data_IF_687577406144
#
_entry.id   IF_687577406144
#
_cell.length_a   1.000
_cell.length_b   1.000
_cell.length_c   1.000
_cell.angle_alpha   90.00
_cell.angle_beta   90.00
_cell.angle_gamma   90.00
#
_symmetry.space_group_name_H-M   'P 1'
#
loop_
_entity.id
_entity.type
_entity.pdbx_description
1 polymer ?
#
# COMPACT_ATOMS: atom_id res chain seq x y z
N UNK A 1 -36.85 24.11 -25.83
CA UNK A 1 -36.53 23.65 -24.34
C UNK A 1 -35.02 23.52 -24.26
N UNK A 2 -34.29 24.52 -23.35
CA UNK A 2 -32.95 24.54 -22.84
C UNK A 2 -32.53 23.66 -21.70
N UNK A 3 -32.12 22.76 -21.65
CA UNK A 3 -32.30 21.97 -20.37
C UNK A 3 -30.92 22.26 -19.90
N UNK A 4 -31.07 22.89 -18.44
CA UNK A 4 -30.14 23.07 -17.92
C UNK A 4 -28.98 22.21 -16.73
N UNK A 5 -28.15 22.12 -17.16
CA UNK A 5 -26.96 21.00 -16.89
C UNK A 5 -26.84 21.53 -15.14
N UNK A 6 -27.40 21.29 -14.32
CA UNK A 6 -26.66 21.81 -13.02
C UNK A 6 -25.54 21.53 -12.81
N UNK A 7 -24.48 22.28 -12.83
CA UNK A 7 -23.27 21.68 -12.54
C UNK A 7 -23.46 22.00 -10.65
N UNK A 8 -22.92 20.89 -9.73
CA UNK A 8 -23.40 20.53 -8.19
C UNK A 8 -21.73 21.30 -8.51
N UNK A 9 -21.64 22.85 -7.65
CA UNK A 9 -20.40 23.33 -6.99
C UNK A 9 -20.18 22.39 -5.98
N UNK A 10 -18.94 21.74 -5.97
CA UNK A 10 -18.20 21.38 -4.83
C UNK A 10 -18.10 22.42 -3.88
N UNK A 11 -18.61 22.51 -3.08
CA UNK A 11 -18.44 23.57 -1.30
C UNK A 11 -16.60 22.88 -1.02
N UNK A 12 -15.91 23.43 -1.12
CA UNK A 12 -13.98 22.79 -0.60
C UNK A 12 -14.55 23.25 0.98
N UNK A 13 -15.09 22.15 1.42
CA UNK A 13 -15.15 22.02 2.90
C UNK A 13 -13.50 22.07 3.13
N UNK A 14 -13.37 22.35 4.48
CA UNK A 14 -11.66 22.29 5.06
C UNK A 14 -11.41 20.95 5.15
N UNK A 15 -10.19 20.65 4.21
CA UNK A 15 -9.80 18.93 4.34
C UNK A 15 -10.18 18.52 5.79
N UNK A 16 -11.08 17.72 6.09
CA UNK A 16 -11.48 16.84 7.37
C UNK A 16 -10.25 15.70 7.34
N UNK A 17 -9.73 15.70 8.54
CA UNK A 17 -8.60 14.08 8.85
C UNK A 17 -9.99 13.11 9.87
N UNK A 18 -9.89 12.26 8.59
CA UNK A 18 -10.20 10.64 9.18
C UNK A 18 -9.29 9.55 9.33
N UNK A 19 -9.89 8.68 10.38
CA UNK A 19 -9.35 7.33 10.40
C UNK A 19 -9.56 6.32 9.75
N UNK A 20 -9.36 5.47 9.06
CA UNK A 20 -9.82 4.31 8.95
C UNK A 20 -10.29 3.26 10.08
N UNK A 21 -11.11 2.86 9.75
CA UNK A 21 -11.56 1.97 10.81
C UNK A 21 -12.37 0.52 10.80
N UNK A 22 -11.94 0.10 9.71
CA UNK A 22 -11.61 -1.00 8.94
C UNK A 22 -10.70 -1.83 8.73
N UNK A 23 -10.11 -3.11 9.08
CA UNK A 23 -9.40 -3.86 8.23
C UNK A 23 -8.43 -3.29 7.55
N UNK A 24 -8.94 -3.11 6.31
CA UNK A 24 -8.53 -2.63 4.76
C UNK A 24 -9.75 -2.04 3.81
N UNK A 25 -9.19 -0.66 3.91
CA UNK A 25 -10.19 -0.26 2.89
C UNK A 25 -9.26 0.09 1.77
N UNK A 26 -9.98 -0.34 0.46
CA UNK A 26 -9.83 -0.47 -0.74
C UNK A 26 -9.71 1.05 -1.36
N UNK A 27 -8.91 1.68 -1.83
CA UNK A 27 -9.02 2.92 -2.59
C UNK A 27 -9.22 2.71 -4.13
N UNK A 28 -10.07 3.61 -4.56
CA UNK A 28 -10.83 3.70 -6.02
C UNK A 28 -10.65 4.29 -6.56
N UNK A 29 -10.21 4.26 -7.97
CA UNK A 29 -9.86 5.51 -8.94
C UNK A 29 -11.04 6.22 -8.86
N UNK A 30 -12.32 6.03 -9.02
CA UNK A 30 -13.56 6.93 -9.13
C UNK A 30 -14.46 5.92 -8.45
N UNK A 31 -15.90 6.86 -7.87
CA UNK A 31 -16.80 6.49 -7.02
C UNK A 31 -17.30 4.81 -7.69
N UNK A 32 -17.62 4.69 -8.96
CA UNK A 32 -18.36 3.73 -9.68
C UNK A 32 -17.79 2.59 -9.65
N UNK A 33 -16.08 2.53 -9.76
CA UNK A 33 -15.39 1.86 -9.84
C UNK A 33 -15.98 -0.25 -9.32
N UNK A 34 -16.68 0.44 -8.05
CA UNK A 34 -17.26 -0.42 -7.37
C UNK A 34 -18.25 -1.71 -7.83
N UNK A 35 -18.32 -1.97 -8.99
CA UNK A 35 -19.23 -3.50 -9.75
C UNK A 35 -18.44 -4.56 -9.44
N UNK A 36 -17.27 -4.12 -8.47
CA UNK A 36 -16.55 -5.31 -8.49
C UNK A 36 -16.65 -5.85 -6.93
N UNK A 37 -16.59 -7.19 -7.04
CA UNK A 37 -17.33 -7.84 -5.70
C UNK A 37 -16.32 -7.71 -4.42
N UNK A 38 -15.12 -6.64 -4.25
CA UNK A 38 -14.67 -6.61 -3.33
C UNK A 38 -14.33 -5.46 -2.51
N UNK A 39 -15.39 -4.74 -2.74
CA UNK A 39 -15.43 -3.58 -1.43
C UNK A 39 -16.38 -4.61 -0.09
N UNK A 40 -15.78 -5.35 0.88
CA UNK A 40 -16.99 -6.38 1.26
C UNK A 40 -17.05 -5.62 2.78
N UNK A 41 -18.14 -5.42 3.36
CA UNK A 41 -17.76 -5.23 4.59
C UNK A 41 -16.95 -5.93 5.59
N UNK A 42 -17.11 -7.01 5.18
CA UNK A 42 -15.86 -8.27 5.50
C UNK A 42 -15.12 -8.88 3.93
N UNK A 43 -13.57 -8.67 4.57
CA UNK A 43 -12.84 -9.61 3.67
C UNK A 43 -13.30 -10.84 3.91
N UNK A 44 -13.28 -11.58 2.70
CA UNK A 44 -13.49 -12.78 2.78
C UNK A 44 -13.00 -13.56 3.51
N UNK A 45 -13.34 -14.86 4.21
CA UNK A 45 -12.44 -15.48 4.83
C UNK A 45 -11.31 -16.82 3.96
N UNK A 46 -12.08 -16.50 3.23
CA UNK A 46 -11.31 -17.67 1.58
C UNK A 46 -10.78 -16.52 0.66
N UNK A 47 -9.37 -17.01 0.37
CA UNK A 47 -8.60 -16.18 -0.73
C UNK A 47 -9.24 -15.90 -2.09
N UNK A 48 -8.72 -14.77 -2.33
CA UNK A 48 -9.23 -13.42 -3.64
C UNK A 48 -8.90 -14.43 -4.90
N UNK A 49 -9.88 -14.84 -5.78
CA UNK A 49 -9.41 -15.90 -6.98
C UNK A 49 -9.10 -15.15 -7.52
N UNK A 50 -8.33 -15.98 -8.77
CA UNK A 50 -7.38 -15.19 -9.67
C UNK A 50 -8.27 -14.09 -10.49
N UNK A 51 -9.44 -14.51 -10.72
CA UNK A 51 -10.25 -13.74 -11.67
C UNK A 51 -10.72 -12.53 -11.09
N UNK A 52 -11.00 -12.92 -9.44
CA UNK A 52 -11.10 -11.10 -8.86
C UNK A 52 -10.05 -10.30 -8.68
N UNK A 53 -8.45 -10.82 -8.56
CA UNK A 53 -7.47 -10.26 -8.55
C UNK A 53 -7.37 -9.33 -9.80
N UNK A 54 -7.28 -10.00 -10.86
CA UNK A 54 -7.28 -9.32 -12.62
C UNK A 54 -8.62 -8.49 -12.61
N UNK A 55 -10.17 -8.23 -11.82
CA UNK A 55 -10.42 -7.97 -11.81
C UNK A 55 -10.10 -5.93 -11.63
N UNK A 56 -9.17 -6.22 -10.24
CA UNK A 56 -8.33 -4.71 -9.86
C UNK A 56 -7.59 -4.09 -10.78
N UNK A 57 -7.17 -4.62 -11.67
CA UNK A 57 -5.95 -4.00 -12.25
C UNK A 57 -6.54 -2.43 -12.84
N UNK A 58 -6.03 -1.92 -12.83
CA UNK A 58 -5.88 -0.26 -12.85
C UNK A 58 -7.34 0.04 -12.48
N UNK A 59 -7.91 -0.20 -11.43
CA UNK A 59 -9.35 0.33 -10.55
C UNK A 59 -8.73 0.49 -9.13
N UNK A 60 -8.47 -0.06 -8.58
CA UNK A 60 -7.78 -0.22 -7.35
C UNK A 60 -6.02 0.33 -7.04
N UNK A 61 -5.87 1.15 -7.37
CA UNK A 61 -4.74 1.66 -7.05
C UNK A 61 -3.46 1.42 -5.74
N UNK A 62 -4.64 1.67 -4.84
CA UNK A 62 -3.71 1.62 -3.20
C UNK A 62 -5.07 0.94 -2.64
N UNK A 63 -4.53 0.57 -1.39
CA UNK A 63 -5.30 0.32 0.25
C UNK A 63 -4.64 1.09 1.22
N UNK A 64 -5.45 1.71 1.89
CA UNK A 64 -5.29 2.16 3.23
C UNK A 64 -6.08 1.33 4.67
N UNK A 65 -4.75 1.04 5.86
CA UNK A 65 -5.18 -0.02 6.44
C UNK A 65 -5.88 0.72 8.01
N UNK A 66 -6.28 -0.25 8.72
CA UNK A 66 -7.15 0.31 9.65
C UNK A 66 -5.97 1.42 10.75
N UNK A 67 -6.62 1.91 11.31
CA UNK A 67 -5.89 3.28 12.26
C UNK A 67 -5.27 4.46 11.07
N UNK A 68 -5.09 3.87 10.15
CA UNK A 68 -4.59 5.32 8.91
C UNK A 68 -5.02 6.07 9.04
N UNK A 69 -4.29 7.36 8.90
CA UNK A 69 -5.07 8.73 8.74
C UNK A 69 -5.09 8.99 7.19
N UNK A 70 -6.39 9.84 7.01
CA UNK A 70 -6.77 10.19 5.29
C UNK A 70 -7.06 11.49 5.74
N UNK A 71 -6.91 12.35 4.43
CA UNK A 71 -7.28 13.95 4.53
C UNK A 71 -8.70 13.67 3.43
N UNK A 72 -9.79 13.78 3.83
CA UNK A 72 -10.96 14.12 3.14
C UNK A 72 -11.28 15.34 2.53
N UNK A 73 -11.44 15.28 1.43
CA UNK A 73 -11.35 16.42 0.37
C UNK A 73 -13.13 16.70 -0.23
N UNK A 74 -13.86 15.21 -0.64
CA UNK A 74 -14.96 15.81 -1.12
C UNK A 74 -16.13 14.49 -0.28
N UNK A 75 -17.14 14.24 -0.31
CA UNK A 75 -17.88 13.33 -0.10
C UNK A 75 -19.62 13.03 -1.19
N UNK A 76 -19.47 12.15 -1.73
CA UNK A 76 -20.63 12.05 -2.75
C UNK A 76 -21.30 10.49 -3.28
N UNK A 77 -22.57 10.19 -2.86
CA UNK A 77 -23.35 9.11 -2.85
C UNK A 77 -22.56 8.11 -2.00
N UNK A 78 -22.31 7.95 -0.71
CA UNK A 78 -21.85 7.03 0.04
C UNK A 78 -20.30 7.18 -0.14
N UNK A 79 -19.50 8.08 -0.93
CA UNK A 79 -18.28 7.85 -0.77
C UNK A 79 -17.62 9.31 -0.35
N UNK A 80 -16.24 9.26 -0.02
CA UNK A 80 -15.51 10.12 0.29
C UNK A 80 -14.13 10.11 -0.58
N UNK A 81 -14.09 11.13 -1.71
CA UNK A 81 -12.65 11.36 -1.99
C UNK A 81 -11.28 11.73 -1.09
N UNK A 82 -10.44 11.19 -0.87
CA UNK A 82 -9.90 11.53 0.01
C UNK A 82 -8.14 11.39 -0.37
N UNK A 83 -7.25 11.69 0.28
CA UNK A 83 -5.81 11.78 -0.13
C UNK A 83 -5.28 11.04 1.40
N UNK A 84 -4.04 9.87 1.11
CA UNK A 84 -3.29 9.57 1.67
C UNK A 84 -1.93 9.56 2.35
N UNK A 85 -1.81 10.38 3.55
CA UNK A 85 -0.61 11.08 3.27
C UNK A 85 1.16 10.79 3.65
N UNK A 86 0.48 9.47 3.91
CA UNK A 86 1.97 8.49 4.41
C UNK A 86 1.99 7.46 3.09
N UNK A 87 0.87 8.29 1.88
CA UNK A 87 1.60 7.41 0.70
C UNK A 87 2.12 8.49 -0.32
N UNK A 88 3.14 9.05 -0.54
CA UNK A 88 3.73 9.40 -1.56
C UNK A 88 3.67 9.51 -2.68
N UNK A 89 2.95 10.10 -3.68
CA UNK A 89 2.55 10.12 -5.17
C UNK A 89 2.98 11.37 -5.87
N UNK A 90 3.12 11.07 -6.93
CA UNK A 90 2.98 12.58 -8.00
C UNK A 90 1.53 12.95 -7.98
N UNK A 91 0.80 12.03 -8.05
CA UNK A 91 -0.54 12.48 -8.51
C UNK A 91 -1.28 13.41 -7.78
N UNK A 92 -0.51 13.88 -6.63
CA UNK A 92 -0.85 15.00 -5.57
C UNK A 92 -0.25 15.05 -4.70
N UNK A 93 0.48 16.32 -4.18
CA UNK A 93 1.57 16.55 -3.41
C UNK A 93 0.99 16.15 -2.03
N UNK A 94 -0.17 16.30 -1.34
CA UNK A 94 -0.72 15.85 -0.39
C UNK A 94 -0.63 14.27 -0.03
N UNK A 95 -0.18 13.51 -0.74
CA UNK A 95 0.09 12.17 -0.52
C UNK A 95 -1.13 11.44 -2.00
N UNK A 96 -1.48 9.90 -1.77
CA UNK A 96 -1.96 9.26 -2.43
C UNK A 96 -3.30 9.32 -2.72
N UNK A 97 -4.28 10.09 -3.66
CA UNK A 97 -5.66 10.57 -3.85
C UNK A 97 -6.49 8.81 -4.37
N UNK A 98 -7.78 8.70 -3.99
CA UNK A 98 -8.70 8.47 -5.10
C UNK A 98 -9.94 8.38 -3.95
N UNK A 99 -10.89 7.25 -3.52
CA UNK A 99 -12.18 7.65 -3.56
C UNK A 99 -12.32 6.06 -2.34
N UNK A 100 -12.85 6.23 -1.13
CA UNK A 100 -13.17 5.24 -0.12
C UNK A 100 -14.85 5.00 0.00
N UNK A 101 -15.37 4.60 0.28
CA UNK A 101 -16.93 4.04 0.73
C UNK A 101 -16.72 4.97 2.34
N UNK A 102 -17.43 5.43 2.55
CA UNK A 102 -17.33 6.61 3.73
C UNK A 102 -17.68 6.37 4.97
N UNK A 103 -18.74 4.90 4.82
CA UNK A 103 -19.02 4.14 6.08
C UNK A 103 -17.75 3.77 6.82
N UNK A 104 -16.22 3.57 5.96
CA UNK A 104 -14.73 3.03 6.55
C UNK A 104 -14.02 3.68 7.06
N UNK A 105 -14.75 5.08 7.29
CA UNK A 105 -14.18 6.46 8.16
C UNK A 105 -15.04 6.57 9.07
N UNK A 106 -14.18 6.97 10.05
CA UNK A 106 -14.20 7.31 11.18
C UNK A 106 -13.43 8.93 11.68
N UNK A 107 -14.20 9.39 12.82
CA UNK A 107 -13.15 10.26 13.65
C UNK A 107 -11.86 10.12 13.80
N UNK A 108 -11.05 10.71 13.57
CA UNK A 108 -9.62 10.72 13.69
C UNK A 108 -9.31 10.38 15.44
N UNK A 109 -8.25 9.63 15.38
CA UNK A 109 -7.99 9.21 16.65
C UNK A 109 -6.56 9.08 16.49
N UNK A 110 -5.44 8.85 17.76
CA UNK A 110 -4.41 8.78 17.64
C UNK A 110 -3.56 7.31 17.81
N UNK A 111 -3.08 6.51 16.79
CA UNK A 111 -2.69 5.61 16.15
C UNK A 111 -0.96 5.39 16.04
N UNK A 112 -0.11 5.85 16.93
CA UNK A 112 1.11 5.86 16.56
C UNK A 112 1.66 4.38 16.35
N UNK A 113 1.21 3.53 17.09
CA UNK A 113 1.85 2.03 16.90
C UNK A 113 1.62 1.76 15.86
N UNK A 114 2.53 0.83 14.98
CA UNK A 114 2.29 0.05 13.75
C UNK A 114 2.72 -1.11 14.29
N UNK A 115 1.59 -1.76 13.52
CA UNK A 115 1.38 -3.32 13.67
C UNK A 115 2.08 -4.17 13.05
N UNK A 116 3.01 -4.45 13.38
CA UNK A 116 4.25 -5.34 13.18
C UNK A 116 4.17 -7.44 12.67
N UNK A 117 2.68 -8.02 13.46
CA UNK A 117 2.43 -9.09 13.64
C UNK A 117 1.37 -9.09 12.37
N UNK A 118 1.59 -10.74 11.98
CA UNK A 118 0.96 -10.83 10.57
C UNK A 118 -0.70 -10.47 10.91
N UNK A 119 -0.94 -10.57 11.92
CA UNK A 119 -2.53 -10.63 12.44
C UNK A 119 -2.32 -10.10 13.89
N UNK A 120 -2.97 -8.79 14.58
CA UNK A 120 -3.17 -8.78 15.65
C UNK A 120 -4.90 -8.53 15.89
N UNK A 121 -5.27 -9.05 16.87
CA UNK A 121 -7.00 -8.73 17.24
C UNK A 121 -6.90 -7.52 18.64
N UNK A 122 -8.00 -6.45 17.59
CA UNK A 122 -8.30 -5.32 18.66
C UNK A 122 -9.46 -6.10 19.93
N UNK A 123 -9.64 -5.48 20.72
CA UNK A 123 -10.67 -5.43 21.58
C UNK A 123 -12.13 -5.61 21.30
N UNK A 124 -12.23 -4.95 20.27
CA UNK A 124 -14.06 -5.54 20.09
C UNK A 124 -13.96 -7.03 19.11
N UNK A 125 -12.96 -7.61 18.71
CA UNK A 125 -12.79 -8.97 18.35
C UNK A 125 -12.27 -8.40 16.52
N UNK A 126 -12.10 -7.49 16.02
CA UNK A 126 -11.90 -7.09 14.58
C UNK A 126 -10.60 -7.50 14.44
N UNK A 127 -10.22 -8.12 13.32
CA UNK A 127 -8.65 -8.67 13.36
C UNK A 127 -7.96 -8.08 12.15
N UNK A 128 -7.18 -7.13 12.52
CA UNK A 128 -6.03 -6.50 11.79
C UNK A 128 -4.57 -6.69 11.33
N UNK A 129 -4.16 -6.25 10.24
CA UNK A 129 -2.61 -6.94 9.06
C UNK A 129 -1.83 -5.90 10.04
N UNK A 130 -0.57 -6.94 9.62
CA UNK A 130 0.79 -5.91 9.39
C UNK A 130 0.58 -4.71 8.91
N UNK A 131 1.39 -3.51 9.17
CA UNK A 131 0.79 -2.41 8.81
C UNK A 131 0.18 -1.55 8.96
N UNK A 132 -1.18 -2.08 9.88
CA UNK A 132 -2.08 -1.69 10.24
C UNK A 132 -1.51 -0.65 11.47
N UNK A 133 -2.36 0.30 11.74
CA UNK A 133 -2.06 1.48 13.44
C UNK A 133 -2.77 1.15 14.52
N UNK A 134 -2.22 1.08 15.99
CA UNK A 134 -3.07 0.92 16.58
C UNK A 134 -2.77 2.18 17.81
N UNK A 135 -4.11 2.82 18.28
CA UNK A 135 -3.68 3.41 19.97
C UNK A 135 -2.80 2.23 20.71
N UNK A 136 -1.70 3.07 21.29
CA UNK A 136 -1.10 2.49 22.76
C UNK A 136 -1.99 1.95 23.68
N UNK A 137 -0.99 0.74 24.24
CA UNK A 137 -1.79 -0.05 25.36
C UNK A 137 -3.22 -1.17 24.76
N UNK A 138 -3.62 -1.11 23.14
CA UNK A 138 -4.86 -1.67 22.89
C UNK A 138 -4.09 -2.79 22.59
N UNK A 139 -2.73 -3.12 21.79
CA UNK A 139 -2.49 -4.82 21.88
C UNK A 139 -1.17 -4.87 22.17
N UNK A 140 -0.87 -6.12 22.81
CA UNK A 140 0.22 -6.72 23.15
C UNK A 140 1.44 -5.82 22.33
N UNK A 141 2.52 -5.63 23.78
CA UNK A 141 3.56 -5.14 22.83
C UNK A 141 4.80 -6.11 21.62
N UNK A 142 4.22 -7.30 21.39
CA UNK A 142 4.62 -7.96 20.57
C UNK A 142 4.09 -7.75 19.33
N UNK A 143 3.01 -7.31 19.63
CA UNK A 143 2.46 -7.18 18.23
C UNK A 143 2.64 -5.71 17.51
N UNK A 144 3.16 -4.46 17.91
CA UNK A 144 4.09 -3.35 17.75
C UNK A 144 4.82 -3.05 17.93
N UNK A 145 5.83 -3.75 18.05
CA UNK A 145 6.83 -3.82 17.77
C UNK A 145 8.09 -2.87 17.24
N UNK A 146 8.50 -1.70 17.63
CA UNK A 146 9.07 -0.97 16.39
C UNK A 146 10.52 -2.04 15.73
N UNK A 147 10.70 -1.84 14.88
CA UNK A 147 11.52 -2.43 13.82
C UNK A 147 12.92 -1.39 13.81
N UNK A 148 14.14 -2.65 14.12
CA UNK A 148 14.98 -1.34 13.56
C UNK A 148 15.30 -1.48 12.36
N UNK A 149 15.97 -0.46 12.05
CA UNK A 149 16.11 0.68 10.59
C UNK A 149 17.73 -0.22 10.33
N UNK A 150 17.68 -1.83 10.33
CA UNK A 150 18.69 -2.20 9.60
C UNK A 150 18.63 -2.62 8.49
N UNK A 151 19.56 -3.26 7.05
CA UNK A 151 19.79 -3.49 5.68
C UNK A 151 18.64 -4.97 6.29
N UNK A 152 19.56 -5.89 7.07
CA UNK A 152 19.41 -7.25 7.42
C UNK A 152 17.68 -7.58 7.75
N UNK A 153 17.28 -6.45 8.38
CA UNK A 153 15.56 -6.31 9.33
C UNK A 153 15.19 -6.30 7.91
N UNK A 154 15.62 -5.24 7.38
CA UNK A 154 14.28 -4.72 6.06
C UNK A 154 14.09 -6.07 5.39
N UNK A 155 15.26 -6.94 5.07
CA UNK A 155 14.99 -7.77 3.91
C UNK A 155 14.13 -9.05 4.74
N UNK A 156 14.39 -9.00 6.00
CA UNK A 156 13.07 -10.05 6.85
C UNK A 156 11.83 -9.64 7.14
N UNK A 157 11.72 -8.30 7.03
CA UNK A 157 10.47 -8.08 6.80
C UNK A 157 10.01 -7.79 5.30
N UNK A 158 10.33 -7.92 4.59
CA UNK A 158 9.80 -8.22 2.89
C UNK A 158 9.75 -9.79 2.63
N UNK A 159 10.53 -10.82 3.79
CA UNK A 159 10.22 -12.06 3.64
C UNK A 159 8.89 -12.54 4.54
N UNK A 160 8.50 -11.97 5.31
CA UNK A 160 7.39 -11.86 5.97
C UNK A 160 6.39 -12.37 4.75
N UNK A 161 6.26 -11.15 3.82
CA UNK A 161 4.95 -11.59 2.89
C UNK A 161 5.11 -12.86 1.88
N UNK A 162 6.13 -13.45 1.66
CA UNK A 162 6.29 -14.81 1.27
C UNK A 162 5.22 -15.76 0.96
N UNK A 163 4.89 -15.86 -0.19
CA UNK A 163 3.26 -16.90 -0.01
C UNK A 163 2.31 -15.90 -0.46
N UNK A 164 2.38 -15.01 -0.01
CA UNK A 164 0.52 -14.10 -0.52
C UNK A 164 0.96 -13.59 -1.91
N UNK A 165 -0.55 -14.21 -1.86
CA UNK A 165 -1.24 -13.54 -4.03
C UNK A 165 -0.46 -12.22 -4.29
N UNK A 166 -0.21 -11.90 -5.46
CA UNK A 166 -0.20 -11.09 -5.84
C UNK A 166 -1.55 -10.53 -6.02
N UNK A 167 -1.59 -8.68 -5.40
CA UNK A 167 -2.76 -8.07 -5.36
C UNK A 167 -2.81 -6.78 -5.91
N UNK A 168 -3.30 -6.40 -6.99
CA UNK A 168 -3.19 -4.72 -7.72
C UNK A 168 -3.74 -3.92 -6.55
N UNK A 169 -2.53 -2.74 -6.62
CA UNK A 169 -3.07 -1.95 -4.99
C UNK A 169 -2.61 -2.47 -3.88
N UNK A 170 -2.43 -3.69 -4.12
CA UNK A 170 -2.35 -4.17 -2.55
C UNK A 170 -1.42 -4.07 -1.52
N UNK A 171 -1.92 -3.55 -0.24
CA UNK A 171 -0.87 -3.51 0.73
C UNK A 171 -1.25 -4.23 2.21
N UNK A 172 -2.03 -5.66 2.29
CA UNK A 172 -2.55 -5.53 2.60
C UNK A 172 -2.20 -7.81 3.51
N UNK A 173 -2.36 -8.38 4.18
CA UNK A 173 -2.45 -9.85 4.38
C UNK A 173 -3.02 -10.56 3.02
N UNK A 174 -4.16 -9.48 2.36
CA UNK A 174 -4.57 -10.42 1.06
C UNK A 174 -3.96 -10.42 0.21
N UNK A 175 -2.63 -9.48 0.08
CA UNK A 175 -1.78 -9.39 -1.15
C UNK A 175 -1.32 -8.03 -1.18
N UNK A 176 -0.23 -8.36 -1.95
CA UNK A 176 0.91 -7.23 -2.30
C UNK A 176 1.03 -7.09 -3.86
N UNK A 177 0.92 -5.63 -4.72
CA UNK A 177 1.49 -5.49 -5.43
C UNK A 177 3.08 -5.33 -5.48
N UNK A 178 3.68 -5.10 -6.66
CA UNK A 178 5.32 -4.73 -6.55
C UNK A 178 5.68 -3.72 -5.51
N UNK A 179 4.80 -2.35 -6.31
CA UNK A 179 5.98 -1.47 -5.27
C UNK A 179 4.79 -1.74 -3.44
N UNK A 180 4.01 -1.95 -3.41
CA UNK A 180 3.42 -2.26 -2.22
C UNK A 180 4.18 -3.02 -1.15
N UNK A 181 4.65 -4.40 -1.84
CA UNK A 181 5.38 -4.88 -0.65
C UNK A 181 6.73 -4.38 -0.38
N UNK A 182 7.72 -3.25 -1.65
CA UNK A 182 8.79 -2.22 -0.98
C UNK A 182 8.39 -1.73 -0.09
N UNK A 183 7.04 -0.34 -0.32
CA UNK A 183 6.67 0.47 0.58
C UNK A 183 6.20 -0.08 1.65
N UNK A 184 5.72 -1.17 1.98
CA UNK A 184 4.97 -1.59 3.32
C UNK A 184 6.46 -2.30 3.82
N UNK A 185 7.61 -2.77 3.56
CA UNK A 185 8.53 -3.08 3.90
C UNK A 185 9.32 -2.10 4.97
N UNK A 186 9.57 -1.20 3.71
CA UNK A 186 10.15 0.28 3.99
C UNK A 186 9.63 1.07 5.22
N UNK A 187 8.17 1.72 5.08
CA UNK A 187 7.20 1.61 6.02
C UNK A 187 7.37 1.20 7.53
N UNK A 188 7.68 0.12 7.47
CA UNK A 188 7.45 -0.60 8.83
C UNK A 188 8.67 -0.47 9.56
N UNK A 189 9.57 0.07 8.96
CA UNK A 189 11.14 0.57 9.31
C UNK A 189 11.13 1.90 9.64
N UNK A 190 9.85 2.95 9.89
CA UNK A 190 9.79 4.35 9.96
C UNK A 190 10.65 5.17 8.44
N UNK A 191 10.42 4.54 7.67
CA UNK A 191 11.38 4.87 5.95
C UNK A 191 10.06 5.07 5.27
N UNK A 192 9.79 6.34 4.94
CA UNK A 192 9.11 6.95 4.00
C UNK A 192 9.48 6.74 2.40
N UNK A 193 8.85 5.77 1.74
CA UNK A 193 9.11 5.88 -0.09
C UNK A 193 7.93 6.17 -1.08
N UNK A 194 8.07 6.74 -2.32
CA UNK A 194 6.66 6.94 -3.02
C UNK A 194 5.99 4.99 -2.88
N UNK A 195 4.60 5.25 -3.03
CA UNK A 195 3.65 4.14 -3.50
C UNK A 195 3.91 3.47 -4.24
N UNK A 196 4.23 3.80 -5.54
CA UNK A 196 4.26 3.26 -6.94
C UNK A 196 5.92 3.24 -7.26
N UNK A 197 6.02 2.44 -8.34
CA UNK A 197 7.15 1.92 -8.81
C UNK A 197 8.07 3.34 -9.40
N UNK A 198 7.42 3.60 -10.22
CA UNK A 198 8.08 4.19 -11.28
C UNK A 198 8.42 6.22 -10.12
N UNK A 199 7.21 6.42 -9.40
CA UNK A 199 7.60 7.03 -8.39
C UNK A 199 8.78 6.52 -7.19
N UNK A 200 9.15 5.45 -7.02
CA UNK A 200 9.86 5.09 -6.33
C UNK A 200 11.62 4.90 -6.97
N UNK A 201 11.46 4.97 -8.26
CA UNK A 201 12.16 4.69 -9.08
C UNK A 201 12.53 6.35 -9.43
N UNK A 202 12.01 7.36 -9.31
CA UNK A 202 12.69 8.74 -9.23
C UNK A 202 12.90 8.93 -8.16
N UNK A 203 11.83 9.03 -6.66
CA UNK A 203 12.88 9.43 -6.02
C UNK A 203 13.97 8.77 -5.34
N UNK A 204 14.62 7.70 -5.51
CA UNK A 204 15.91 6.98 -5.01
C UNK A 204 16.87 7.40 -5.37
N UNK A 205 18.01 7.27 -4.67
CA UNK A 205 19.50 7.44 -5.13
C UNK A 205 19.43 6.42 -5.61
N UNK A 206 20.51 6.21 -7.21
CA UNK A 206 20.73 5.75 -8.11
C UNK A 206 22.01 5.16 -7.08
N UNK A 207 22.48 3.97 -8.04
CA UNK A 207 23.29 3.01 -7.44
C UNK A 207 23.25 1.62 -8.76
N UNK A 208 24.33 1.44 -8.79
CA UNK A 208 25.15 0.62 -9.90
C UNK A 208 24.88 -1.33 -9.52
N UNK A 209 24.99 -1.84 -10.55
CA UNK A 209 24.51 -3.53 -10.29
C UNK A 209 25.72 -3.46 -9.08
N UNK A 210 27.29 -3.30 -9.22
CA UNK A 210 28.32 -3.86 -8.47
C UNK A 210 28.65 -3.12 -6.61
N UNK A 211 27.64 -2.68 -6.87
CA UNK A 211 27.22 -1.92 -5.63
C UNK A 211 25.88 -2.13 -4.72
N UNK A 212 25.11 -2.89 -5.13
CA UNK A 212 24.39 -3.23 -4.84
C UNK A 212 24.07 -3.86 -3.34
N UNK A 213 23.63 -3.08 -2.69
CA UNK A 213 23.73 -3.73 -0.72
C UNK A 213 21.74 -4.63 -0.55
N UNK A 214 22.03 -5.30 0.30
CA UNK A 214 20.30 -5.88 1.16
C UNK A 214 19.73 -4.66 0.98
N UNK A 215 18.19 -4.71 0.62
CA UNK A 215 16.79 -3.69 1.16
C UNK A 215 17.22 -2.57 -0.92
N UNK A 216 18.58 -2.58 -1.72
CA UNK A 216 18.31 -1.48 -1.99
C UNK A 216 17.10 -2.43 -3.30
N UNK A 217 16.20 -1.56 -3.94
CA UNK A 217 15.19 -1.11 -4.85
C UNK A 217 15.68 -1.78 -6.73
N UNK A 218 15.25 -3.08 -7.31
CA UNK A 218 15.60 -3.31 -8.64
C UNK A 218 14.45 -2.80 -9.26
N UNK A 219 14.39 -2.08 -10.46
CA UNK A 219 13.95 -1.38 -11.18
C UNK A 219 13.80 -2.45 -12.42
N UNK A 220 12.30 -2.57 -13.22
CA UNK A 220 12.27 -2.85 -14.63
C UNK A 220 11.17 -2.71 -15.84
N UNK A 221 10.92 -2.82 -16.79
CA UNK A 221 10.19 -2.42 -17.85
C UNK A 221 10.56 -1.56 -18.59
N UNK A 222 10.25 -1.32 -19.72
CA UNK A 222 9.98 -0.52 -20.90
C UNK A 222 8.89 -0.17 -21.86
N UNK A 223 8.97 0.87 -22.41
CA UNK A 223 9.95 2.44 -21.90
C UNK A 223 9.29 3.13 -20.46
N UNK A 224 8.44 2.86 -19.63
CA UNK A 224 7.51 3.29 -18.65
C UNK A 224 8.79 2.04 -17.50
N UNK A 225 8.50 2.39 -16.01
CA UNK A 225 9.04 1.14 -14.74
C UNK A 225 7.77 1.23 -14.78
N UNK A 226 7.60 -0.20 -14.89
CA UNK A 226 6.40 -0.63 -14.36
C UNK A 226 6.54 -1.76 -12.94
N UNK A 227 7.68 -2.07 -12.79
CA UNK A 227 8.28 -3.15 -12.07
C UNK A 227 9.13 -2.67 -10.74
N UNK A 228 9.24 -3.42 -9.74
CA UNK A 228 9.87 -3.15 -8.84
C UNK A 228 10.05 -4.58 -7.70
N UNK A 229 11.22 -4.61 -7.34
CA UNK A 229 11.70 -5.91 -6.43
C UNK A 229 12.68 -5.57 -5.09
N UNK A 230 12.41 -5.67 -4.19
CA UNK A 230 14.09 -5.95 -3.19
C UNK A 230 14.99 -6.82 -3.35
N UNK A 231 16.53 -6.28 -3.29
CA UNK A 231 17.49 -6.78 -3.17
C UNK A 231 17.44 -7.48 -2.27
N UNK A 232 18.12 -9.03 -1.91
CA UNK A 232 17.99 -9.51 -0.15
C UNK A 232 19.59 -9.98 -0.28
N UNK A 233 20.64 -10.14 -1.75
CA UNK A 233 21.90 -10.64 -1.57
C UNK A 233 21.96 -11.90 -2.14
N UNK A 234 23.10 -12.19 -2.12
CA UNK A 234 23.35 -13.23 -2.63
C UNK A 234 23.11 -13.52 -4.40
N UNK A 235 22.77 -12.56 -5.21
CA UNK A 235 22.35 -12.32 -6.76
C UNK A 235 20.95 -12.78 -6.51
N UNK A 236 20.22 -12.49 -5.45
CA UNK A 236 18.58 -12.54 -5.26
C UNK A 236 17.80 -11.77 -5.01
N UNK A 237 16.33 -11.74 -5.08
CA UNK A 237 15.58 -10.59 -5.08
C UNK A 237 14.17 -11.19 -4.48
N UNK A 238 13.21 -10.76 -4.02
CA UNK A 238 12.05 -10.86 -3.71
C UNK A 238 11.12 -9.73 -4.40
N UNK A 239 9.66 -10.62 -4.53
CA UNK A 239 9.65 -9.55 -5.75
C UNK A 239 7.85 -10.13 -5.51
N UNK A 240 7.08 -9.13 -6.34
CA UNK A 240 5.31 -9.87 -6.08
C UNK A 240 5.28 -9.53 -7.47
N UNK A 241 5.23 -10.31 -8.65
CA UNK A 241 5.30 -10.45 -10.07
C UNK A 241 4.35 -9.34 -10.51
N UNK A 242 3.44 -10.73 -10.81
CA UNK A 242 2.29 -10.45 -11.50
C UNK A 242 0.66 -10.94 -10.60
N UNK A 243 -0.45 -10.68 -10.88
CA UNK A 243 -1.66 -11.60 -10.96
C UNK A 243 -1.96 -12.72 -10.79
N UNK A 244 -0.92 -13.58 -11.41
CA UNK A 244 -0.88 -15.05 -11.41
C UNK A 244 -0.17 -16.06 -10.26
N UNK A 245 1.09 -14.96 -9.82
CA UNK A 245 2.17 -15.29 -8.57
C UNK A 245 1.76 -14.74 -7.49
N UNK A 246 2.57 -15.34 -6.55
CA UNK A 246 2.92 -15.18 -4.86
C UNK A 246 4.01 -14.12 -5.46
N UNK A 247 4.29 -13.52 -3.90
CA UNK A 247 5.55 -13.31 -3.31
C UNK A 247 6.41 -14.50 -3.35
N UNK A 248 7.65 -14.17 -3.73
CA UNK A 248 8.55 -15.08 -4.54
C UNK A 248 9.84 -14.37 -4.45
N UNK A 249 10.71 -15.14 -4.12
CA UNK A 249 12.10 -15.34 -3.98
C UNK A 249 12.76 -15.85 -5.80
N UNK A 250 13.51 -15.12 -5.87
CA UNK A 250 14.11 -15.57 -8.11
C UNK A 250 15.55 -14.67 -7.88
N UNK A 251 16.18 -15.52 -8.44
CA UNK A 251 17.35 -14.59 -8.99
C UNK A 251 17.16 -13.34 -9.44
N UNK A 252 18.49 -12.55 -9.26
CA UNK A 252 18.19 -11.16 -9.55
C UNK A 252 18.45 -11.12 -11.21
N UNK A 253 17.24 -10.68 -12.00
CA UNK A 253 17.59 -10.96 -13.62
C UNK A 253 18.06 -9.69 -14.12
N UNK A 254 18.52 -9.41 -15.50
CA UNK A 254 19.33 -8.48 -16.55
C UNK A 254 18.02 -7.91 -17.90
N UNK A 255 16.97 -8.72 -17.75
CA UNK A 255 16.14 -8.66 -18.84
C UNK A 255 14.87 -7.46 -18.41
N UNK A 256 14.70 -6.42 -19.34
CA UNK A 256 13.92 -5.13 -19.20
C UNK A 256 14.57 -4.50 -17.57
N UNK A 257 15.63 -4.63 -17.44
CA UNK A 257 16.33 -3.96 -16.22
C UNK A 257 16.36 -2.61 -16.55
N UNK A 258 15.88 -1.79 -15.75
CA UNK A 258 16.42 -0.03 -15.93
C UNK A 258 16.97 0.76 -15.06
N UNK A 259 17.21 -0.16 -13.77
CA UNK A 259 18.30 0.12 -12.46
C UNK A 259 17.58 -0.22 -10.75
N UNK A 260 19.05 0.36 -10.17
CA UNK A 260 19.03 0.30 -8.91
C UNK A 260 18.32 1.57 -8.14
N UNK A 261 17.46 1.79 -6.88
CA UNK A 261 17.75 3.06 -5.88
C UNK A 261 17.97 2.39 -4.78
N UNK A 262 18.19 3.59 -4.10
CA UNK A 262 18.76 3.21 -2.69
C UNK A 262 17.78 4.21 -1.39
N UNK A 263 17.20 4.20 -0.81
CA UNK A 263 16.25 4.53 -0.28
C UNK A 263 16.90 4.28 1.73
N UNK A 264 17.90 3.47 1.90
CA UNK A 264 18.39 3.15 3.39
C UNK A 264 19.96 3.67 3.32
N UNK A 265 20.02 4.90 4.35
CA UNK A 265 21.35 5.32 4.81
C UNK A 265 21.77 6.23 3.76
N UNK A 266 20.75 6.91 3.11
CA UNK A 266 20.83 8.72 2.20
C UNK A 266 20.78 9.52 3.70
#
# INVERSE_FOLDING_TARGET
MVGALAAALLLASPAQTATVRVPVANVWEAPDAGHLPLDPHVWPTTAVSYSQRLALVGHMPTQVLYGERVRVLARQGGWAKIVVPDQPSPLDARGYPGWVRSWQLGAAFSAPLVVTAKVARLPNGMQIGFGSQAPAGVLPAAATRRLPVTRADLVETAKHFLGLHYLWGGLSRWGYDCSGLTWAAYRAHGITIPRDADAQFAAGRPVTLTQMLPGDLLFYEHPVVGHVAMYIGGGKMIEAPNSRSEVRIVPVRTTDFRGVRRFLGV
#
